data_IF_354360276009
#
_entry.id   IF_354360276009
#
_cell.length_a   1.000
_cell.length_b   1.000
_cell.length_c   1.000
_cell.angle_alpha   90.00
_cell.angle_beta   90.00
_cell.angle_gamma   90.00
#
_symmetry.space_group_name_H-M   'P 1'
#
loop_
_entity.id
_entity.type
_entity.pdbx_description
1 polymer ?
#
# COMPACT_ATOMS: atom_id res chain seq x y z
N UNK A 1 23.16 26.60 -20.49
CA UNK A 1 23.18 27.23 -19.15
C UNK A 1 22.21 28.53 -19.87
N UNK A 2 21.22 27.95 -19.47
CA UNK A 2 19.99 29.35 -19.25
C UNK A 2 19.62 29.59 -18.64
N UNK A 3 20.05 31.06 -17.94
CA UNK A 3 19.59 32.05 -17.43
C UNK A 3 18.69 32.76 -17.67
N UNK A 4 17.37 31.79 -17.87
CA UNK A 4 15.90 32.44 -18.34
C UNK A 4 15.21 32.85 -17.11
N UNK A 5 15.55 33.98 -17.15
CA UNK A 5 14.67 35.03 -16.01
C UNK A 5 13.13 35.18 -17.01
N UNK A 6 12.89 34.95 -18.03
CA UNK A 6 11.73 34.95 -19.21
C UNK A 6 10.51 33.61 -19.21
N UNK A 7 9.35 33.91 -19.00
CA UNK A 7 8.69 32.41 -19.71
C UNK A 7 8.97 31.36 -20.80
N UNK A 8 9.21 30.68 -21.25
CA UNK A 8 9.30 29.66 -22.01
C UNK A 8 7.69 28.79 -22.36
N UNK A 9 7.69 29.19 -23.22
CA UNK A 9 5.94 29.37 -23.69
C UNK A 9 5.92 28.25 -24.83
N UNK A 10 6.75 27.71 -25.94
CA UNK A 10 7.00 26.96 -26.46
C UNK A 10 8.38 26.57 -26.30
N UNK A 11 8.90 25.27 -26.96
CA UNK A 11 10.56 25.18 -27.06
C UNK A 11 10.36 23.06 -27.78
N UNK A 12 11.06 23.28 -28.43
CA UNK A 12 11.95 22.08 -28.82
C UNK A 12 13.14 22.21 -28.41
N UNK A 13 13.65 21.39 -27.93
CA UNK A 13 15.08 21.00 -27.34
C UNK A 13 15.34 20.00 -27.57
N UNK A 14 16.99 19.66 -28.43
CA UNK A 14 17.34 18.47 -28.02
C UNK A 14 19.10 19.08 -28.42
N UNK A 15 19.79 18.30 -27.34
CA UNK A 15 21.03 17.99 -27.10
C UNK A 15 21.30 17.25 -26.21
N UNK A 16 22.75 17.10 -25.63
CA UNK A 16 23.42 16.45 -24.68
C UNK A 16 23.03 16.84 -23.40
N UNK A 17 23.30 17.88 -22.95
CA UNK A 17 23.07 18.59 -21.53
C UNK A 17 22.14 19.47 -21.16
N UNK A 18 21.15 20.04 -20.50
CA UNK A 18 20.89 21.40 -19.98
C UNK A 18 21.17 21.60 -18.65
N UNK A 19 21.48 22.34 -17.88
CA UNK A 19 21.99 22.72 -16.55
C UNK A 19 20.75 24.16 -16.52
N UNK A 20 20.09 24.27 -15.07
CA UNK A 20 19.38 25.34 -15.27
C UNK A 20 19.25 25.72 -13.14
N UNK A 21 20.09 26.88 -13.21
CA UNK A 21 20.59 26.90 -11.83
C UNK A 21 19.72 28.48 -11.19
N UNK A 22 19.36 28.50 -10.02
CA UNK A 22 19.09 30.47 -9.63
C UNK A 22 18.21 30.37 -9.84
N UNK A 23 16.77 30.44 -9.99
CA UNK A 23 15.73 31.03 -10.86
C UNK A 23 14.47 31.18 -9.43
N UNK A 24 14.39 32.26 -9.28
CA UNK A 24 13.15 32.75 -8.86
C UNK A 24 12.06 32.04 -9.50
N UNK A 25 11.64 32.37 -11.24
CA UNK A 25 10.32 31.86 -11.46
C UNK A 25 10.53 31.79 -13.19
N UNK A 26 10.80 30.61 -13.15
CA UNK A 26 10.59 29.39 -14.80
C UNK A 26 9.45 28.89 -15.13
N UNK A 27 8.31 29.53 -15.43
CA UNK A 27 7.48 28.72 -16.21
C UNK A 27 7.15 28.63 -17.37
N UNK A 28 7.18 26.91 -17.87
CA UNK A 28 7.90 26.09 -18.92
C UNK A 28 5.87 25.49 -19.87
N UNK A 29 6.36 26.10 -20.80
CA UNK A 29 4.35 25.87 -20.99
C UNK A 29 5.27 25.21 -22.58
N UNK A 30 4.21 23.62 -22.80
CA UNK A 30 3.93 23.59 -24.56
C UNK A 30 5.67 23.28 -25.15
N UNK A 31 6.58 22.55 -24.38
CA UNK A 31 7.92 22.28 -24.48
C UNK A 31 8.33 20.42 -24.43
N UNK A 32 9.12 20.41 -25.72
CA UNK A 32 9.24 19.24 -26.12
C UNK A 32 11.16 19.04 -25.63
N UNK A 33 11.36 17.99 -25.02
CA UNK A 33 12.73 18.03 -24.67
C UNK A 33 13.25 16.81 -25.13
N UNK A 34 14.35 16.29 -25.99
CA UNK A 34 14.67 15.16 -26.16
C UNK A 34 16.36 15.40 -25.83
N UNK A 35 16.94 14.55 -24.93
CA UNK A 35 18.78 14.70 -24.99
C UNK A 35 19.14 13.73 -23.49
N UNK A 36 20.22 13.77 -23.29
CA UNK A 36 20.92 12.77 -21.98
C UNK A 36 20.39 13.05 -20.56
N UNK A 37 20.51 14.69 -20.86
CA UNK A 37 20.99 15.22 -18.85
C UNK A 37 20.22 16.78 -19.12
N UNK A 38 19.48 16.13 -18.03
CA UNK A 38 18.91 17.39 -17.66
C UNK A 38 18.58 17.66 -15.75
N UNK A 39 19.32 18.67 -15.28
CA UNK A 39 19.59 19.00 -14.19
C UNK A 39 18.78 20.66 -13.88
N UNK A 40 18.13 20.33 -12.95
CA UNK A 40 17.50 21.56 -12.55
C UNK A 40 17.49 21.56 -10.93
N UNK A 41 18.25 23.19 -10.76
CA UNK A 41 18.49 23.08 -9.06
C UNK A 41 18.06 24.96 -8.88
N UNK A 42 18.15 24.74 -6.99
CA UNK A 42 17.52 26.08 -6.66
C UNK A 42 16.63 26.92 -6.91
N UNK A 43 15.27 26.69 -7.52
CA UNK A 43 14.04 27.21 -8.23
C UNK A 43 13.20 27.11 -6.67
N UNK A 44 12.72 28.77 -7.12
CA UNK A 44 11.61 29.29 -6.43
C UNK A 44 10.24 28.55 -6.60
N UNK A 45 9.89 28.66 -7.76
CA UNK A 45 8.86 28.65 -8.81
C UNK A 45 8.45 28.06 -10.32
N UNK A 46 8.59 26.97 -10.12
CA UNK A 46 8.81 26.08 -11.80
C UNK A 46 7.06 25.46 -12.07
N UNK A 47 6.18 26.20 -12.60
CA UNK A 47 5.10 25.48 -13.07
C UNK A 47 5.42 24.95 -14.73
N UNK A 48 5.20 24.09 -14.56
CA UNK A 48 5.08 22.46 -16.39
C UNK A 48 4.00 22.27 -16.37
N UNK A 49 3.92 22.70 -17.75
CA UNK A 49 2.29 22.79 -18.05
C UNK A 49 2.40 21.94 -19.86
N UNK A 50 2.00 20.95 -20.23
CA UNK A 50 1.95 20.09 -21.68
C UNK A 50 3.45 19.87 -21.76
N UNK A 51 4.09 19.12 -21.46
CA UNK A 51 5.71 18.98 -21.65
C UNK A 51 5.62 17.30 -21.90
N UNK A 52 6.52 16.99 -22.96
CA UNK A 52 6.82 15.82 -22.83
C UNK A 52 8.67 15.70 -23.54
N UNK A 53 8.83 14.97 -21.89
CA UNK A 53 10.55 14.68 -21.68
C UNK A 53 11.01 13.22 -22.23
N UNK A 54 12.21 13.12 -23.42
CA UNK A 54 12.96 11.92 -23.21
C UNK A 54 14.36 12.38 -22.85
N UNK A 55 14.69 11.07 -21.71
CA UNK A 55 16.11 11.46 -21.66
C UNK A 55 16.69 10.19 -21.32
N UNK A 56 18.20 10.51 -21.16
CA UNK A 56 18.43 9.22 -20.10
C UNK A 56 18.41 9.61 -18.83
N UNK A 57 18.80 10.93 -18.24
CA UNK A 57 18.70 11.28 -16.79
C UNK A 57 18.49 12.61 -16.66
N UNK A 58 17.23 12.68 -15.44
CA UNK A 58 16.74 13.67 -14.92
C UNK A 58 17.33 13.96 -13.58
N UNK A 59 17.42 14.92 -13.21
CA UNK A 59 17.44 15.47 -12.04
C UNK A 59 17.04 16.91 -11.46
N UNK A 60 16.09 16.98 -10.23
CA UNK A 60 15.58 17.91 -9.79
C UNK A 60 16.03 17.98 -8.14
N UNK A 61 16.19 19.39 -7.87
CA UNK A 61 17.04 19.86 -6.70
C UNK A 61 16.48 21.15 -5.90
N UNK A 62 16.33 20.97 -4.99
CA UNK A 62 15.82 22.40 -4.18
C UNK A 62 14.44 22.96 -5.14
N UNK A 63 13.27 22.52 -5.13
CA UNK A 63 12.06 23.24 -5.51
C UNK A 63 11.25 24.00 -4.59
N UNK A 64 11.02 25.02 -4.20
CA UNK A 64 9.85 25.77 -3.08
C UNK A 64 8.43 25.02 -4.06
N UNK A 65 8.20 25.17 -4.99
CA UNK A 65 6.82 25.14 -5.40
C UNK A 65 7.29 25.20 -7.42
N UNK A 66 6.70 23.27 -7.03
CA UNK A 66 6.64 22.58 -8.75
C UNK A 66 5.35 22.32 -9.15
N UNK A 67 4.53 23.15 -9.79
CA UNK A 67 3.25 22.14 -10.06
C UNK A 67 3.09 21.96 -11.56
N UNK A 68 3.02 20.24 -11.94
CA UNK A 68 2.60 19.80 -12.98
C UNK A 68 1.55 19.59 -13.36
N UNK A 69 1.28 19.58 -14.66
CA UNK A 69 0.40 19.45 -15.57
C UNK A 69 0.14 19.09 -16.91
N UNK A 70 -0.20 17.95 -16.87
CA UNK A 70 0.15 17.27 -18.51
C UNK A 70 1.17 16.45 -18.65
N UNK A 71 1.88 15.96 -18.18
CA UNK A 71 2.96 16.25 -18.60
C UNK A 71 3.78 14.51 -19.02
N UNK A 72 4.27 14.31 -20.03
CA UNK A 72 5.12 12.59 -20.18
C UNK A 72 6.29 12.94 -20.10
N UNK A 73 6.58 12.50 -19.06
CA UNK A 73 8.47 11.26 -18.63
C UNK A 73 8.78 10.16 -19.79
N UNK A 74 9.36 10.07 -20.08
CA UNK A 74 10.68 9.25 -20.91
C UNK A 74 12.04 9.00 -20.41
N UNK A 75 11.81 8.76 -19.37
CA UNK A 75 13.75 8.89 -18.67
C UNK A 75 14.02 7.63 -18.28
N UNK A 76 14.96 6.86 -18.44
CA UNK A 76 15.70 5.93 -17.81
C UNK A 76 15.47 5.93 -16.20
N UNK A 77 16.28 6.98 -15.80
CA UNK A 77 16.46 7.45 -14.56
C UNK A 77 15.76 9.19 -14.16
N UNK A 78 14.74 8.77 -12.90
CA UNK A 78 14.43 10.13 -12.55
C UNK A 78 15.01 10.68 -10.98
N UNK A 79 15.52 11.50 -10.40
CA UNK A 79 15.60 11.60 -9.18
C UNK A 79 15.18 13.01 -8.81
N UNK A 80 14.31 13.24 -7.39
CA UNK A 80 13.66 14.28 -7.26
C UNK A 80 13.78 14.37 -5.71
N UNK A 81 14.74 15.62 -5.32
CA UNK A 81 14.95 16.07 -4.35
C UNK A 81 14.58 17.65 -3.32
N UNK A 82 13.93 17.43 -2.33
CA UNK A 82 14.02 18.39 -1.65
C UNK A 82 12.97 19.67 -2.30
N UNK A 83 11.58 19.13 -2.17
CA UNK A 83 10.16 19.69 -3.03
C UNK A 83 9.44 19.94 -1.37
N UNK A 84 9.35 21.75 -1.32
CA UNK A 84 8.26 21.93 -0.79
C UNK A 84 6.57 21.79 -1.07
N UNK A 85 6.28 21.64 -2.19
CA UNK A 85 5.02 21.94 -2.86
C UNK A 85 4.93 20.79 -4.37
N UNK A 86 4.79 19.87 -4.56
CA UNK A 86 4.63 19.01 -5.96
C UNK A 86 3.56 18.84 -6.55
N UNK A 87 2.63 19.69 -6.84
CA UNK A 87 1.18 19.07 -7.08
C UNK A 87 1.11 18.57 -8.78
N UNK A 88 1.00 17.74 -8.70
CA UNK A 88 1.02 16.40 -10.02
C UNK A 88 -0.87 16.49 -10.68
N UNK A 89 -1.42 16.92 -11.66
CA UNK A 89 -2.37 17.00 -12.40
C UNK A 89 -2.98 15.57 -13.35
N UNK A 90 -1.99 15.91 -13.69
CA UNK A 90 -2.07 14.17 -14.90
C UNK A 90 -0.65 14.23 -15.57
N UNK A 91 0.29 13.22 -14.61
CA UNK A 91 1.71 12.77 -15.55
C UNK A 91 1.26 11.31 -15.74
N UNK A 92 1.91 10.91 -17.17
CA UNK A 92 2.58 9.75 -17.58
C UNK A 92 4.06 9.71 -16.86
N UNK A 93 4.22 8.81 -16.21
CA UNK A 93 6.01 8.23 -16.25
C UNK A 93 5.89 6.80 -16.63
N UNK A 94 7.09 7.33 -17.85
CA UNK A 94 7.94 5.91 -18.21
C UNK A 94 9.49 6.12 -18.09
N UNK A 95 10.07 4.93 -17.24
CA UNK A 95 11.36 4.71 -16.89
C UNK A 95 12.24 3.39 -16.66
N UNK A 96 12.98 3.54 -15.88
CA UNK A 96 13.43 2.39 -15.05
C UNK A 96 13.29 2.64 -13.51
N UNK A 97 13.92 4.06 -13.10
CA UNK A 97 14.28 4.11 -11.88
C UNK A 97 13.58 5.64 -11.58
N UNK A 98 12.65 5.45 -10.69
CA UNK A 98 12.15 6.73 -10.01
C UNK A 98 12.54 6.59 -8.33
N UNK A 99 13.32 7.61 -8.02
CA UNK A 99 13.50 8.12 -6.64
C UNK A 99 13.82 9.46 -6.13
N UNK A 100 12.45 9.51 -5.14
CA UNK A 100 12.11 10.74 -4.65
C UNK A 100 12.43 10.76 -3.11
N UNK A 101 13.22 11.58 -2.84
CA UNK A 101 13.37 12.24 -1.35
C UNK A 101 13.00 13.46 -0.84
N UNK A 102 12.75 13.76 0.31
CA UNK A 102 11.96 15.23 0.79
C UNK A 102 10.92 15.90 0.53
N UNK A 103 9.48 15.01 0.33
CA UNK A 103 8.53 16.15 -0.18
C UNK A 103 7.46 16.67 0.96
N UNK A 104 7.52 18.18 1.32
CA UNK A 104 6.71 18.03 2.32
C UNK A 104 4.98 17.94 1.84
N UNK A 105 4.91 18.28 0.43
CA UNK A 105 3.11 18.10 -0.01
C UNK A 105 3.33 17.32 -1.31
N UNK A 106 2.63 16.43 -1.45
CA UNK A 106 2.50 16.04 -2.77
C UNK A 106 1.34 15.41 -3.31
N UNK A 107 0.27 16.30 -4.09
CA UNK A 107 -0.62 15.86 -4.49
C UNK A 107 -1.01 15.54 -6.02
N UNK A 108 -1.09 14.46 -6.18
CA UNK A 108 -1.21 13.50 -7.52
C UNK A 108 -2.57 12.96 -7.52
N UNK A 109 -3.61 13.57 -8.47
CA UNK A 109 -4.83 13.64 -9.13
C UNK A 109 -4.67 11.95 -9.82
N UNK A 110 -4.13 12.26 -10.94
CA UNK A 110 -3.66 11.17 -11.98
C UNK A 110 -2.66 10.68 -12.42
N UNK A 111 -1.85 9.92 -12.11
CA UNK A 111 -0.93 8.87 -12.50
C UNK A 111 -0.97 7.97 -12.69
N UNK A 112 -0.12 7.53 -14.69
CA UNK A 112 0.52 5.69 -14.88
C UNK A 112 1.92 6.44 -14.42
N UNK A 113 2.47 5.42 -13.95
CA UNK A 113 3.50 5.03 -13.27
C UNK A 113 3.84 3.57 -14.21
N UNK A 114 4.78 3.62 -15.02
CA UNK A 114 5.40 2.68 -15.49
C UNK A 114 6.82 2.32 -15.65
N UNK A 115 7.33 0.92 -15.23
CA UNK A 115 9.07 1.47 -14.83
C UNK A 115 9.13 -0.28 -14.02
N UNK A 116 10.79 -0.17 -13.93
CA UNK A 116 11.03 -1.21 -12.91
C UNK A 116 10.83 -1.17 -11.30
N UNK A 117 11.44 0.12 -11.07
CA UNK A 117 11.34 0.52 -9.38
C UNK A 117 11.03 2.04 -9.19
N UNK A 118 10.06 1.86 -8.13
CA UNK A 118 9.82 3.45 -7.73
C UNK A 118 10.38 3.22 -6.34
N UNK A 119 11.33 4.14 -5.39
CA UNK A 119 11.62 4.83 -4.16
C UNK A 119 10.87 6.04 -3.61
N UNK A 120 10.30 5.96 -2.26
CA UNK A 120 10.12 7.47 -2.20
C UNK A 120 10.63 6.90 -0.70
N UNK A 121 10.91 8.25 -0.35
CA UNK A 121 12.08 8.58 1.21
C UNK A 121 10.81 10.11 1.38
N UNK A 122 10.75 9.92 3.06
CA UNK A 122 10.05 11.00 3.64
C UNK A 122 9.48 12.15 3.14
N UNK A 123 7.97 11.72 3.07
CA UNK A 123 7.21 12.53 2.40
C UNK A 123 6.46 13.04 3.94
N UNK A 124 6.02 14.11 4.18
CA UNK A 124 5.16 14.64 5.23
C UNK A 124 3.67 14.22 5.04
N UNK A 125 3.10 14.70 3.37
CA UNK A 125 1.63 14.44 2.97
C UNK A 125 1.49 14.11 1.82
N UNK A 126 1.47 13.13 1.72
CA UNK A 126 1.16 12.42 -0.13
C UNK A 126 -0.39 12.09 -0.43
N UNK A 127 -0.75 12.72 -1.64
CA UNK A 127 -2.70 12.62 -1.82
C UNK A 127 -2.09 12.26 -2.83
N UNK A 128 -2.88 10.50 -3.06
CA UNK A 128 -3.39 10.02 -4.51
C UNK A 128 -4.77 9.69 -4.83
N UNK A 129 -5.33 10.23 -5.99
CA UNK A 129 -6.81 10.23 -5.51
C UNK A 129 -7.06 9.18 -6.89
N UNK A 130 -6.40 8.98 -8.03
CA UNK A 130 -6.34 7.67 -9.13
C UNK A 130 -4.69 7.39 -9.60
N UNK A 131 -4.20 6.53 -9.29
CA UNK A 131 -2.88 5.97 -9.19
C UNK A 131 -3.01 4.52 -10.34
N UNK A 132 -2.12 4.09 -11.55
CA UNK A 132 -2.00 2.84 -11.97
C UNK A 132 -0.38 2.86 -11.58
N UNK A 133 -0.10 1.95 -11.08
CA UNK A 133 1.39 1.59 -10.66
C UNK A 133 1.67 0.38 -11.59
N UNK A 134 2.62 0.09 -12.45
CA UNK A 134 3.08 -1.07 -13.08
C UNK A 134 4.30 -0.74 -13.28
N UNK A 135 4.86 -2.32 -12.65
CA UNK A 135 6.18 -2.46 -12.22
C UNK A 135 6.86 -3.51 -11.62
N UNK A 136 8.46 -3.53 -11.20
CA UNK A 136 8.88 -4.78 -10.48
C UNK A 136 8.32 -4.69 -9.21
N UNK A 137 9.10 -2.91 -8.47
CA UNK A 137 9.30 -2.68 -6.98
C UNK A 137 9.09 -1.54 -6.59
N UNK A 138 8.22 -1.44 -5.73
CA UNK A 138 7.79 0.10 -5.44
C UNK A 138 8.27 -0.57 -3.72
N UNK A 139 9.16 0.64 -2.89
CA UNK A 139 9.44 0.81 -1.86
C UNK A 139 9.35 2.53 -1.19
N UNK A 140 8.36 2.27 -0.23
CA UNK A 140 7.97 3.71 0.17
C UNK A 140 8.75 3.37 1.66
N UNK A 141 9.29 4.56 2.25
CA UNK A 141 9.48 4.72 3.44
C UNK A 141 9.06 6.58 3.95
N UNK A 142 8.34 6.17 5.64
CA UNK A 142 8.32 7.15 6.75
C UNK A 142 7.34 8.16 5.91
N UNK A 143 6.05 7.59 5.97
CA UNK A 143 5.24 9.01 5.35
C UNK A 143 4.28 9.42 6.33
N UNK A 144 3.78 10.50 6.89
CA UNK A 144 2.77 11.44 8.27
C UNK A 144 1.86 10.94 7.40
N UNK A 145 1.54 11.55 6.21
CA UNK A 145 -0.32 11.16 5.84
C UNK A 145 -0.04 10.47 4.35
N UNK A 146 -0.81 9.25 4.02
CA UNK A 146 -1.03 8.77 2.84
C UNK A 146 -2.34 8.21 2.35
N UNK A 147 -3.69 9.28 1.90
CA UNK A 147 -4.73 9.10 1.40
C UNK A 147 -4.76 8.93 -0.26
N UNK A 148 -5.07 7.21 -0.24
CA UNK A 148 -5.69 6.27 -1.31
C UNK A 148 -6.99 6.75 -1.47
N UNK A 149 -7.60 7.18 -2.57
CA UNK A 149 -9.04 7.54 -2.75
C UNK A 149 -9.22 5.55 -4.39
N UNK A 150 -8.25 5.56 -5.06
CA UNK A 150 -8.34 4.66 -6.01
C UNK A 150 -6.62 4.46 -6.73
N UNK A 151 -6.36 3.19 -6.44
CA UNK A 151 -5.25 2.79 -6.32
C UNK A 151 -5.67 1.09 -7.14
N UNK A 152 -4.56 1.24 -8.47
CA UNK A 152 -4.77 -0.46 -9.23
C UNK A 152 -2.22 -0.43 -9.03
N UNK A 153 -2.59 -1.38 -8.82
CA UNK A 153 -1.10 -1.97 -8.25
C UNK A 153 -0.93 -3.44 -9.41
N UNK A 154 -0.43 -3.56 -10.89
CA UNK A 154 -0.34 -4.81 -10.91
C UNK A 154 1.57 -4.34 -11.41
N UNK A 155 2.15 -5.45 -10.23
CA UNK A 155 3.33 -5.54 -10.00
C UNK A 155 4.42 -6.59 -9.02
N UNK A 156 5.08 -6.94 -9.09
CA UNK A 156 5.71 -8.30 -8.23
C UNK A 156 5.79 -7.78 -6.62
N UNK A 157 6.43 -6.84 -6.61
CA UNK A 157 7.05 -6.22 -5.05
C UNK A 157 6.36 -5.30 -4.07
N UNK A 158 5.56 -4.67 -3.28
CA UNK A 158 5.31 -3.73 -2.53
C UNK A 158 6.07 -3.56 -1.19
N UNK A 159 6.64 -2.84 -0.83
CA UNK A 159 7.20 -2.71 0.55
C UNK A 159 6.44 -1.25 1.06
N UNK A 160 6.43 -0.85 2.26
CA UNK A 160 6.09 -0.10 3.11
C UNK A 160 6.51 -0.26 4.11
N UNK A 161 7.40 1.08 4.58
CA UNK A 161 7.68 0.93 6.32
C UNK A 161 7.42 2.49 6.77
N UNK A 162 6.56 2.00 8.15
CA UNK A 162 6.59 3.65 8.92
C UNK A 162 5.74 4.46 7.90
N UNK A 163 3.92 4.15 8.53
CA UNK A 163 2.89 5.03 8.20
C UNK A 163 2.20 5.36 9.28
N UNK A 164 2.65 6.89 9.62
CA UNK A 164 1.49 7.61 10.58
C UNK A 164 -0.26 6.87 10.57
N UNK A 165 -0.27 7.23 9.25
CA UNK A 165 -1.91 7.26 8.73
C UNK A 165 -2.18 7.42 7.40
N UNK A 166 -2.65 5.93 7.11
CA UNK A 166 -2.76 5.38 5.28
C UNK A 166 -4.23 5.09 5.28
N UNK A 167 -5.53 6.32 4.95
CA UNK A 167 -6.63 5.98 4.74
C UNK A 167 -7.23 5.47 3.21
N UNK A 168 -7.38 4.32 3.22
CA UNK A 168 -7.44 3.65 1.82
C UNK A 168 -9.33 3.58 1.21
N UNK A 169 -9.53 4.13 0.61
CA UNK A 169 -10.83 4.09 -0.37
C UNK A 169 -11.42 2.52 -0.95
N UNK A 170 -10.58 2.43 -2.21
CA UNK A 170 -10.91 1.45 -2.91
C UNK A 170 -9.24 1.22 -3.84
N UNK A 171 -8.73 -0.58 -3.26
CA UNK A 171 -7.75 -0.36 -4.11
C UNK A 171 -7.75 -1.77 -4.06
N UNK A 172 -7.00 -2.12 -5.36
CA UNK A 172 -7.01 -3.56 -6.70
C UNK A 172 -5.22 -3.91 -6.43
N UNK A 173 -4.64 -4.78 -5.64
CA UNK A 173 -3.44 -4.80 -5.69
C UNK A 173 -3.55 -6.16 -6.62
N UNK A 174 -2.53 -6.24 -7.67
CA UNK A 174 -2.14 -7.80 -8.04
C UNK A 174 -0.84 -7.57 -8.35
N UNK A 175 -0.19 -8.86 -7.57
CA UNK A 175 1.13 -8.92 -7.45
C UNK A 175 1.83 -10.12 -6.63
N UNK A 176 2.98 -10.41 -6.97
CA UNK A 176 3.08 -11.31 -6.12
C UNK A 176 3.33 -11.56 -4.23
N UNK A 177 4.13 -10.21 -4.30
CA UNK A 177 4.77 -9.77 -2.63
C UNK A 177 4.38 -8.60 -1.79
N UNK A 178 3.68 -8.33 -1.13
CA UNK A 178 3.51 -7.42 -0.49
C UNK A 178 3.89 -7.11 1.62
N UNK A 179 4.56 -6.16 1.38
CA UNK A 179 5.13 -6.24 3.15
C UNK A 179 4.56 -5.06 3.79
N UNK A 180 4.11 -5.07 4.78
CA UNK A 180 3.62 -3.72 5.12
C UNK A 180 4.62 -3.32 7.05
N UNK A 181 5.22 -2.79 7.17
CA UNK A 181 5.90 -2.17 8.17
C UNK A 181 5.20 -1.06 9.09
N UNK A 182 5.15 -0.66 10.50
CA UNK A 182 4.96 -0.16 11.25
C UNK A 182 3.90 0.60 10.73
N UNK A 183 2.32 0.57 10.95
CA UNK A 183 1.56 1.34 10.47
C UNK A 183 0.67 1.77 11.90
N UNK A 184 0.36 3.05 12.25
CA UNK A 184 -0.01 3.79 13.17
C UNK A 184 -1.90 3.59 13.08
N UNK A 185 -2.30 3.94 12.00
CA UNK A 185 -3.52 4.07 11.71
C UNK A 185 -3.83 4.21 10.22
N UNK A 186 -4.60 2.56 9.48
CA UNK A 186 -4.49 2.19 8.14
C UNK A 186 -6.06 1.52 8.00
N UNK A 187 -7.03 2.81 7.89
CA UNK A 187 -8.68 2.22 7.66
C UNK A 187 -9.01 1.96 5.78
N UNK A 188 -8.76 0.68 5.86
CA UNK A 188 -9.47 0.37 4.42
C UNK A 188 -10.84 0.45 4.74
N UNK A 189 -11.70 1.06 3.18
CA UNK A 189 -12.74 0.65 2.79
C UNK A 189 -13.50 -0.42 2.00
N UNK A 190 -12.56 -1.09 0.95
CA UNK A 190 -12.38 -1.89 0.08
C UNK A 190 -11.17 -1.87 -0.57
N UNK A 191 -10.89 -3.11 -0.52
CA UNK A 191 -9.41 -4.00 -1.24
C UNK A 191 -9.84 -5.59 -1.60
N UNK A 192 -9.12 -5.22 -3.09
CA UNK A 192 -9.25 -6.76 -2.95
C UNK A 192 -7.45 -6.84 -3.23
N UNK A 193 -7.07 -8.43 -2.98
CA UNK A 193 -6.13 -8.26 -3.15
C UNK A 193 -5.77 -9.52 -3.92
N UNK A 194 -5.43 -9.98 -4.91
CA UNK A 194 -4.81 -11.19 -5.45
C UNK A 194 -3.31 -11.12 -6.03
N UNK A 195 -2.81 -12.30 -4.89
CA UNK A 195 -1.67 -12.45 -5.15
C UNK A 195 -0.51 -13.54 -4.76
N UNK A 196 0.54 -13.79 -4.44
CA UNK A 196 1.35 -14.64 -3.61
C UNK A 196 1.12 -14.47 -2.27
N UNK A 197 2.04 -13.71 -1.65
CA UNK A 197 2.14 -13.18 0.07
C UNK A 197 1.55 -12.03 0.28
N UNK A 198 0.75 -11.80 1.32
CA UNK A 198 1.18 -10.25 1.88
C UNK A 198 0.91 -10.78 3.53
N UNK A 199 2.28 -9.73 4.23
CA UNK A 199 3.23 -9.69 5.15
C UNK A 199 2.51 -8.67 6.26
N UNK A 200 2.06 -8.48 7.08
CA UNK A 200 1.79 -7.39 7.90
C UNK A 200 2.55 -7.50 9.01
N UNK A 201 3.27 -6.40 9.55
CA UNK A 201 3.69 -6.28 10.93
C UNK A 201 3.37 -4.83 11.39
N UNK A 202 3.07 -4.87 13.04
CA UNK A 202 3.17 -3.59 13.87
C UNK A 202 1.83 -3.13 13.68
N UNK A 203 0.55 -2.98 13.73
CA UNK A 203 -0.33 -2.23 13.13
C UNK A 203 -0.97 -1.84 14.65
N UNK A 204 -1.05 -0.45 14.97
CA UNK A 204 -2.37 -0.23 16.14
C UNK A 204 -3.53 -0.22 15.43
N UNK A 205 -3.77 0.58 14.67
CA UNK A 205 -5.04 0.48 14.21
C UNK A 205 -5.67 0.05 12.59
N UNK A 206 -6.28 -1.43 12.37
CA UNK A 206 -6.57 -1.80 11.30
C UNK A 206 -8.12 -2.12 10.88
N UNK A 207 -9.41 -0.58 10.39
CA UNK A 207 -10.07 -1.27 10.36
C UNK A 207 -10.75 -1.55 8.80
N UNK A 208 -11.25 -2.78 9.02
CA UNK A 208 -11.38 -2.95 7.57
C UNK A 208 -13.08 -3.39 7.37
N UNK A 209 -13.66 -2.35 6.05
CA UNK A 209 -15.16 -2.27 5.79
C UNK A 209 -15.09 -3.58 4.55
N UNK A 210 -14.29 -4.20 3.98
CA UNK A 210 -14.60 -4.98 2.83
C UNK A 210 -13.78 -5.18 2.42
N UNK A 211 -12.88 -6.78 2.62
CA UNK A 211 -12.19 -6.93 1.77
C UNK A 211 -11.98 -8.23 0.91
N UNK A 212 -11.67 -8.62 -0.12
CA UNK A 212 -11.44 -10.04 -0.66
C UNK A 212 -9.68 -10.25 -0.74
N UNK A 213 -9.50 -11.48 -0.86
CA UNK A 213 -8.28 -11.52 -0.70
C UNK A 213 -8.58 -13.13 -1.43
N UNK A 214 -7.04 -13.01 -1.96
CA UNK A 214 -7.23 -14.60 -3.14
C UNK A 214 -5.34 -14.38 -2.86
N UNK A 215 -5.17 -15.40 -2.79
CA UNK A 215 -3.40 -15.50 -2.70
C UNK A 215 -3.10 -17.19 -2.21
N UNK A 216 -1.79 -17.43 -1.77
CA UNK A 216 -1.27 -18.47 -1.24
C UNK A 216 -1.25 -17.92 0.38
N UNK A 217 -0.55 -17.37 0.93
CA UNK A 217 -0.35 -17.03 2.24
C UNK A 217 -0.88 -15.27 2.64
N UNK A 218 -0.58 -15.49 3.77
CA UNK A 218 -1.19 -13.90 4.63
C UNK A 218 -0.59 -14.38 5.91
N UNK A 219 0.41 -13.49 6.36
CA UNK A 219 0.90 -13.71 7.63
C UNK A 219 0.50 -11.97 8.13
N UNK A 220 0.47 -12.27 9.97
CA UNK A 220 -0.41 -10.71 10.64
C UNK A 220 0.51 -11.00 11.85
N UNK A 221 1.42 -9.88 12.02
CA UNK A 221 1.87 -9.95 13.33
C UNK A 221 1.49 -8.95 14.06
N UNK A 222 1.39 -9.09 15.61
CA UNK A 222 1.21 -7.25 15.88
C UNK A 222 0.65 -6.47 15.43
N UNK A 223 -1.32 -7.23 15.77
CA UNK A 223 -2.25 -5.74 15.41
C UNK A 223 -2.58 -5.40 16.62
N UNK A 224 -2.78 -3.86 17.37
CA UNK A 224 -3.73 -3.90 18.86
C UNK A 224 -5.11 -4.19 18.35
N UNK A 225 -5.56 -3.33 17.17
CA UNK A 225 -6.75 -3.31 17.14
C UNK A 225 -7.57 -3.53 15.63
N UNK A 226 -8.10 -4.50 15.02
CA UNK A 226 -8.42 -5.33 13.87
C UNK A 226 -10.15 -5.35 13.77
N UNK A 227 -10.64 -4.50 13.31
CA UNK A 227 -12.65 -4.74 13.48
C UNK A 227 -12.78 -4.79 11.38
N UNK A 228 -13.02 -6.31 11.47
CA UNK A 228 -13.44 -6.44 9.47
C UNK A 228 -15.12 -6.83 9.88
N UNK A 229 -15.44 -5.62 8.94
CA UNK A 229 -17.05 -6.02 9.26
C UNK A 229 -17.09 -6.96 7.86
N UNK A 230 -16.76 -7.34 6.55
CA UNK A 230 -16.94 -8.16 6.08
C UNK A 230 -15.28 -8.76 5.15
N UNK A 231 -15.16 -10.29 5.41
CA UNK A 231 -13.91 -10.46 4.39
C UNK A 231 -14.41 -11.96 4.15
N UNK A 232 -13.77 -11.94 2.82
CA UNK A 232 -14.04 -13.14 1.69
C UNK A 232 -12.33 -13.53 1.79
N UNK A 233 -11.68 -14.80 1.92
CA UNK A 233 -10.65 -15.40 2.19
C UNK A 233 -10.56 -16.43 0.94
N UNK A 234 -9.95 -16.83 0.36
CA UNK A 234 -9.27 -17.76 -0.31
C UNK A 234 -8.12 -17.86 -1.05
N UNK A 235 -7.40 -18.86 -0.11
CA UNK A 235 -6.17 -19.12 -0.25
C UNK A 235 -5.54 -20.26 0.67
N UNK A 236 -4.23 -20.66 0.31
CA UNK A 236 -3.42 -21.62 0.80
C UNK A 236 -3.80 -21.48 2.60
N UNK A 237 -3.52 -20.39 3.07
CA UNK A 237 -2.56 -20.16 4.46
C UNK A 237 -3.12 -18.72 4.83
N UNK A 238 -3.14 -19.08 5.94
CA UNK A 238 -3.40 -17.89 7.20
C UNK A 238 -2.54 -17.85 8.11
N UNK A 239 -2.00 -17.01 8.83
CA UNK A 239 -1.43 -16.75 9.78
C UNK A 239 -1.61 -15.90 10.49
N UNK A 240 -2.30 -15.95 11.72
CA UNK A 240 -2.18 -14.57 12.32
C UNK A 240 -1.52 -14.88 13.89
N UNK A 241 -0.47 -13.95 14.62
CA UNK A 241 -0.23 -13.41 16.05
C UNK A 241 -0.38 -12.18 16.32
N UNK A 242 -0.10 -12.61 17.73
CA UNK A 242 0.08 -11.50 18.45
C UNK A 242 -1.10 -10.19 18.62
N UNK A 243 -2.56 -10.63 18.45
CA UNK A 243 -3.53 -9.75 18.68
C UNK A 243 -4.48 -9.32 19.59
N UNK A 244 -4.37 -8.20 20.36
CA UNK A 244 -4.87 -7.95 21.30
C UNK A 244 -6.15 -7.59 21.27
N UNK A 245 -7.11 -7.18 20.21
CA UNK A 245 -8.51 -7.00 19.52
C UNK A 245 -8.89 -7.63 17.96
N UNK A 246 -9.54 -8.47 17.66
CA UNK A 246 -9.64 -8.89 16.45
C UNK A 246 -11.63 -9.15 16.53
N UNK A 247 -12.27 -8.13 16.00
CA UNK A 247 -13.39 -8.32 15.59
C UNK A 247 -14.09 -8.45 14.30
N UNK A 248 -14.42 -9.59 13.96
CA UNK A 248 -15.09 -10.11 12.74
C UNK A 248 -16.49 -10.64 12.52
N UNK A 249 -17.07 -9.28 12.00
CA UNK A 249 -19.12 -9.44 11.78
C UNK A 249 -19.32 -10.42 10.85
N UNK A 250 -18.53 -10.56 9.73
CA UNK A 250 -18.52 -11.53 8.65
C UNK A 250 -17.68 -12.10 8.34
N UNK A 251 -17.12 -13.46 7.88
CA UNK A 251 -16.37 -14.14 7.40
C UNK A 251 -16.76 -15.14 6.32
N UNK A 252 -15.82 -15.42 5.01
CA UNK A 252 -16.31 -16.84 4.65
C UNK A 252 -14.71 -16.57 4.57
N UNK A 253 -14.27 -18.39 4.89
CA UNK A 253 -12.63 -18.78 4.69
C UNK A 253 -12.98 -20.11 4.13
N UNK A 254 -12.25 -20.09 2.60
CA UNK A 254 -11.77 -21.19 2.04
C UNK A 254 -10.08 -21.29 2.25
N UNK A 255 -9.77 -22.29 2.38
CA UNK A 255 -7.96 -22.64 2.17
C UNK A 255 -7.92 -23.54 2.68
N UNK A 256 -6.43 -23.83 3.19
CA UNK A 256 -6.00 -25.27 3.68
C UNK A 256 -5.63 -25.77 5.43
N UNK A 257 -4.82 -24.32 5.52
CA UNK A 257 -4.55 -23.97 6.81
C UNK A 257 -5.59 -22.32 7.29
N UNK A 258 -5.84 -22.48 8.79
CA UNK A 258 -6.03 -20.75 9.37
C UNK A 258 -5.00 -21.08 11.02
N UNK A 259 -3.85 -20.62 10.81
CA UNK A 259 -3.67 -20.48 12.42
C UNK A 259 -3.07 -19.25 12.99
N UNK A 260 -4.03 -19.36 14.20
CA UNK A 260 -4.11 -18.22 15.54
C UNK A 260 -3.31 -18.47 16.56
N UNK A 261 -2.46 -17.53 16.65
CA UNK A 261 -1.50 -17.65 18.18
C UNK A 261 -1.86 -15.98 18.69
N UNK A 262 -2.11 -16.23 20.14
CA UNK A 262 -1.69 -15.21 21.29
C UNK A 262 -2.70 -14.17 20.84
N UNK A 263 -3.86 -14.12 20.76
CA UNK A 263 -5.36 -12.96 20.99
C UNK A 263 -5.60 -13.29 22.01
N UNK A 264 -5.78 -11.67 23.20
CA UNK A 264 -7.00 -11.00 24.05
C UNK A 264 -8.25 -11.61 24.05
N UNK A 265 -8.87 -11.03 22.42
CA UNK A 265 -10.10 -10.88 22.20
C UNK A 265 -10.56 -11.24 20.82
N UNK A 266 -10.89 -12.31 20.58
CA UNK A 266 -11.39 -12.56 19.34
C UNK A 266 -13.10 -12.87 19.10
N UNK A 267 -13.90 -12.08 18.68
CA UNK A 267 -15.01 -11.80 18.33
C UNK A 267 -15.70 -12.36 17.33
N UNK A 268 -16.33 -13.07 16.64
CA UNK A 268 -16.58 -13.83 15.43
C UNK A 268 -18.56 -13.77 15.44
N UNK A 269 -19.00 -13.14 14.57
CA UNK A 269 -20.23 -13.13 14.72
C UNK A 269 -20.99 -14.16 13.66
N UNK A 270 -20.51 -14.17 12.61
CA UNK A 270 -21.50 -15.08 11.53
C UNK A 270 -19.48 -15.49 10.67
N UNK A 271 -19.28 -16.86 10.69
CA UNK A 271 -18.45 -17.20 9.79
C UNK A 271 -18.90 -18.43 9.17
N UNK A 272 -18.04 -18.93 7.71
CA UNK A 272 -18.09 -20.11 7.04
C UNK A 272 -16.44 -20.29 6.66
N UNK A 273 -16.59 -21.45 7.57
CA UNK A 273 -15.17 -21.85 7.22
C UNK A 273 -15.31 -22.94 5.89
N UNK A 274 -14.30 -23.07 5.33
CA UNK A 274 -14.17 -24.45 4.14
C UNK A 274 -12.50 -24.74 4.01
N UNK A 275 -11.89 -25.93 4.54
CA UNK A 275 -10.61 -25.88 4.61
C UNK A 275 -9.82 -27.24 5.91
N UNK A 276 -8.87 -27.17 5.21
CA UNK A 276 -8.46 -28.55 6.28
C UNK A 276 -8.11 -28.68 8.06
N UNK A 277 -7.29 -27.74 8.23
CA UNK A 277 -6.87 -27.27 9.11
C UNK A 277 -7.12 -25.55 10.45
N UNK A 278 -7.59 -26.23 11.14
CA UNK A 278 -7.73 -24.63 11.93
C UNK A 278 -7.13 -24.88 13.64
N UNK A 279 -5.77 -24.37 13.81
CA UNK A 279 -5.31 -24.32 14.74
C UNK A 279 -5.43 -22.79 15.36
N UNK A 280 -6.09 -23.11 16.93
CA UNK A 280 -5.73 -21.68 17.77
C UNK A 280 -5.37 -22.04 19.08
N UNK A 281 -4.62 -21.35 19.24
CA UNK A 281 -3.49 -21.37 20.67
C UNK A 281 -3.85 -19.83 21.35
N UNK A 282 -3.60 -19.90 23.01
CA UNK A 282 -3.65 -18.90 23.89
C UNK A 282 -4.61 -17.59 23.37
N UNK A 283 -6.10 -18.20 23.76
CA UNK A 283 -6.83 -16.96 23.09
C UNK A 283 -7.65 -16.73 24.75
N UNK A 284 -7.54 -15.69 25.33
CA UNK A 284 -8.16 -14.91 26.51
C UNK A 284 -9.77 -15.11 26.08
N UNK A 285 -10.28 -14.58 25.43
CA UNK A 285 -11.65 -14.82 24.80
C UNK A 285 -12.09 -14.62 23.75
N UNK A 286 -12.92 -15.95 23.23
CA UNK A 286 -13.23 -16.49 21.77
C UNK A 286 -14.72 -16.60 21.70
N UNK A 287 -15.80 -15.53 21.88
CA UNK A 287 -16.72 -15.71 21.21
C UNK A 287 -17.63 -15.69 20.38
N UNK A 288 -18.13 -16.55 19.74
CA UNK A 288 -18.66 -17.33 18.20
C UNK A 288 -20.08 -17.23 18.64
N UNK A 289 -20.77 -16.50 17.74
CA UNK A 289 -22.14 -16.53 17.53
C UNK A 289 -23.04 -18.05 16.35
N UNK A 290 -22.77 -17.36 15.45
CA UNK A 290 -22.82 -18.10 14.06
C UNK A 290 -21.65 -18.82 13.67
N UNK A 291 -21.44 -20.32 13.69
CA UNK A 291 -20.41 -20.80 12.12
C UNK A 291 -21.18 -21.74 11.60
N UNK A 292 -20.39 -22.17 10.36
CA UNK A 292 -20.44 -23.11 9.86
C UNK A 292 -19.21 -23.55 9.42
N UNK A 293 -18.77 -24.73 9.53
CA UNK A 293 -17.40 -25.56 9.57
C UNK A 293 -17.21 -26.90 8.97
N UNK A 294 -16.77 -26.43 7.75
CA UNK A 294 -16.39 -27.55 6.97
C UNK A 294 -15.05 -28.05 6.61
N UNK A 295 -14.46 -28.66 7.28
CA UNK A 295 -12.95 -28.96 7.53
C UNK A 295 -12.51 -30.65 8.38
N UNK A 296 -11.20 -30.71 8.10
CA UNK A 296 -10.50 -32.22 8.73
C UNK A 296 -10.32 -32.16 10.30
N UNK A 297 -9.55 -30.54 10.42
CA UNK A 297 -8.79 -30.92 11.63
C UNK A 297 -9.24 -29.18 12.68
N UNK A 298 -9.85 -29.35 12.93
CA UNK A 298 -9.94 -27.86 14.41
C UNK A 298 -9.45 -28.39 15.69
N UNK A 299 -8.18 -27.70 16.45
CA UNK A 299 -7.13 -28.15 17.25
C UNK A 299 -7.24 -26.67 17.95
N UNK A 300 -7.65 -26.72 19.44
CA UNK A 300 -7.89 -25.29 19.91
C UNK A 300 -7.24 -25.73 21.70
N UNK A 301 -6.05 -24.80 21.77
CA UNK A 301 -5.73 -25.05 22.78
C UNK A 301 -5.25 -23.74 23.46
N UNK A 302 -5.14 -23.81 25.25
CA UNK A 302 -5.09 -23.07 26.42
C UNK A 302 -5.88 -21.50 25.70
N UNK A 303 -7.15 -22.05 26.12
CA UNK A 303 -8.78 -20.89 26.28
C UNK A 303 -9.59 -20.96 27.26
N UNK A 304 -9.73 -19.27 27.57
CA UNK A 304 -10.27 -19.21 29.08
C UNK A 304 -11.35 -19.10 28.88
N UNK A 305 -11.89 -18.43 27.89
CA UNK A 305 -13.45 -18.36 27.91
C UNK A 305 -13.98 -18.06 26.54
N UNK A 306 -15.00 -19.75 25.85
CA UNK A 306 -15.63 -20.11 24.57
C UNK A 306 -17.08 -20.07 24.58
N UNK A 307 -17.69 -19.23 24.74
CA UNK A 307 -19.06 -19.01 24.10
C UNK A 307 -19.23 -19.63 22.82
N UNK A 308 -19.76 -20.85 22.55
CA UNK A 308 -20.35 -20.72 21.28
C UNK A 308 -21.69 -20.56 21.15
N UNK A 309 -22.67 -20.39 20.10
CA UNK A 309 -24.03 -20.30 20.44
C UNK A 309 -24.40 -21.24 19.54
N UNK A 310 -24.48 -21.24 18.29
CA UNK A 310 -24.92 -21.91 17.21
C UNK A 310 -23.52 -22.73 15.94
N UNK A 311 -23.17 -23.32 15.92
CA UNK A 311 -21.84 -23.62 14.90
C UNK A 311 -22.85 -25.25 13.94
N UNK A 312 -22.59 -25.25 12.92
CA UNK A 312 -22.79 -26.80 12.24
C UNK A 312 -21.63 -27.41 11.73
N UNK A 313 -21.47 -28.49 11.49
CA UNK A 313 -19.98 -29.10 11.80
C UNK A 313 -20.44 -30.17 10.39
N UNK A 314 -20.19 -29.98 8.92
CA UNK A 314 -19.95 -31.18 8.39
C UNK A 314 -18.80 -32.55 8.99
N UNK A 315 -19.25 -33.14 8.65
CA UNK A 315 -18.93 -35.12 9.77
C UNK A 315 -16.98 -35.14 8.42
N UNK A 316 -15.91 -35.01 9.51
CA UNK A 316 -15.01 -36.33 9.67
C UNK A 316 -13.73 -35.96 10.27
N UNK A 317 -13.85 -36.44 11.95
CA UNK A 317 -12.54 -36.06 12.59
C UNK A 317 -12.37 -34.77 13.22
N UNK A 318 -13.44 -34.51 14.43
CA UNK A 318 -13.58 -33.95 15.81
C UNK A 318 -12.27 -34.12 16.84
N UNK A 319 -11.08 -33.61 16.44
CA UNK A 319 -10.56 -33.49 17.72
C UNK A 319 -10.25 -33.13 18.64
N UNK A 320 -11.43 -32.53 19.54
CA UNK A 320 -10.98 -31.54 20.75
C UNK A 320 -10.44 -32.12 22.11
N UNK A 321 -8.82 -31.08 21.69
CA UNK A 321 -8.49 -31.11 22.79
C UNK A 321 -8.72 -29.59 23.74
N UNK A 322 -9.46 -29.47 24.03
CA UNK A 322 -9.74 -27.91 24.77
C UNK A 322 -9.31 -28.31 26.05
N UNK A 323 -7.60 -27.97 26.78
CA UNK A 323 -6.94 -27.89 27.86
C UNK A 323 -7.52 -25.87 27.98
N UNK A 324 -9.39 -25.53 28.92
CA UNK A 324 -9.47 -25.24 29.36
C UNK A 324 -8.70 -24.77 30.87
N UNK A 325 -7.92 -23.92 31.18
CA UNK A 325 -7.20 -23.49 32.30
C UNK A 325 -8.64 -22.77 33.03
N UNK A 326 -9.44 -23.48 34.01
CA UNK A 326 -10.16 -23.08 34.72
C UNK A 326 -9.50 -22.01 35.66
N UNK A 327 -9.36 -20.73 35.57
CA UNK A 327 -8.95 -20.16 36.83
C UNK A 327 -9.93 -18.63 37.02
#
# INVERSE_FOLDING_TARGET
MISATSPIKHCMWSGELLIVYDISYLPIKHCMWSGELLMVYDTSYLPIKHCMWSGELLMVYDISYLPIKHCMWSVELLMVYDISYLPIKHCMWSGELLIVYDISYLPIKHCMWSGELLIVYDISYLLIKHCMWSGEGLIVYEISYLPIKHCMWPGELLIVYDISYLPIKHCMWSGELLIVYDISYLPIKHCMWSGELLIVYDISYLPIKHCVWSGEGLMVYNISYLPIKHCMWSGERLMVYDISYLLIKHCMWSGELLIVYDISYLLIKHCMWSGELLMVYDISYLPIKHCMWSGEGLMVYDISYLPIKQCMWSENYLWYMISATSQ
#
